data_IF_337632626696
#
_entry.id   IF_337632626696
#
_cell.length_a   1.000
_cell.length_b   1.000
_cell.length_c   1.000
_cell.angle_alpha   90.00
_cell.angle_beta   90.00
_cell.angle_gamma   90.00
#
_symmetry.space_group_name_H-M   'P 1'
#
loop_
_entity.id
_entity.type
_entity.pdbx_description
1 polymer ?
#
# COMPACT_ATOMS: atom_id res chain seq x y z
N UNK A 1 13.06 16.27 -33.02
CA UNK A 1 13.97 15.69 -32.66
C UNK A 1 13.51 14.09 -32.46
N UNK A 2 14.68 13.36 -33.45
CA UNK A 2 13.69 12.04 -33.51
C UNK A 2 15.47 11.34 -33.00
N UNK A 3 15.06 11.12 -31.59
CA UNK A 3 16.22 9.97 -30.98
C UNK A 3 16.71 8.90 -31.51
N UNK A 4 17.10 9.04 -32.78
CA UNK A 4 17.72 7.79 -33.20
C UNK A 4 18.40 6.55 -31.93
N UNK A 5 17.37 5.76 -31.64
CA UNK A 5 17.92 4.91 -30.52
C UNK A 5 19.40 3.80 -31.25
N UNK A 6 20.25 3.80 -30.21
CA UNK A 6 21.51 3.24 -30.72
C UNK A 6 21.23 2.11 -29.51
N UNK A 7 21.53 0.98 -29.96
CA UNK A 7 21.65 0.00 -29.60
C UNK A 7 22.45 -0.42 -28.44
N UNK A 8 23.76 0.16 -28.61
CA UNK A 8 24.46 0.16 -27.68
C UNK A 8 24.45 0.73 -26.59
N UNK A 9 23.52 1.47 -25.94
CA UNK A 9 22.84 1.89 -25.22
C UNK A 9 21.84 1.23 -24.66
N UNK A 10 21.10 0.13 -25.13
CA UNK A 10 20.50 -0.52 -24.60
C UNK A 10 21.14 -1.15 -23.42
N UNK A 11 20.10 -1.34 -22.32
CA UNK A 11 20.15 -2.94 -21.60
C UNK A 11 19.76 -4.03 -21.66
N UNK A 12 20.80 -5.08 -21.40
CA UNK A 12 20.26 -5.89 -21.91
C UNK A 12 18.68 -6.97 -21.63
N UNK A 13 17.98 -5.79 -20.72
CA UNK A 13 16.40 -6.37 -20.59
C UNK A 13 15.46 -5.55 -21.82
N UNK A 14 15.95 -4.33 -22.06
CA UNK A 14 15.51 -3.61 -23.14
C UNK A 14 15.43 -3.92 -24.84
N UNK A 15 17.26 -4.25 -24.91
CA UNK A 15 17.64 -5.25 -25.98
C UNK A 15 16.48 -6.50 -26.39
N UNK A 16 16.41 -7.24 -25.15
CA UNK A 16 15.53 -8.27 -25.51
C UNK A 16 13.98 -7.84 -25.99
N UNK A 17 13.17 -6.66 -25.42
CA UNK A 17 11.99 -6.28 -25.59
C UNK A 17 12.25 -5.44 -27.04
N UNK A 18 13.47 -4.77 -27.41
CA UNK A 18 13.12 -4.04 -29.14
C UNK A 18 13.32 -5.03 -29.97
N UNK A 19 14.17 -6.44 -29.56
CA UNK A 19 13.90 -7.59 -30.63
C UNK A 19 12.40 -8.51 -30.77
N UNK A 20 12.02 -8.44 -29.35
CA UNK A 20 10.61 -9.52 -29.25
C UNK A 20 9.51 -8.55 -30.00
N UNK A 21 9.47 -7.01 -29.53
CA UNK A 21 8.55 -6.44 -30.51
C UNK A 21 8.64 -6.40 -32.23
N UNK A 22 10.24 -7.00 -32.74
CA UNK A 22 10.14 -7.15 -33.95
C UNK A 22 9.90 -8.34 -34.24
N UNK A 23 9.31 -9.39 -33.54
CA UNK A 23 9.20 -10.81 -33.80
C UNK A 23 10.48 -11.51 -33.43
N UNK A 24 11.67 -11.36 -32.60
CA UNK A 24 12.91 -12.06 -33.02
C UNK A 24 13.08 -12.16 -31.24
N UNK A 25 13.45 -13.49 -30.70
CA UNK A 25 13.78 -13.94 -29.53
C UNK A 25 14.73 -14.71 -29.92
N UNK A 26 15.90 -14.31 -28.93
CA UNK A 26 17.17 -14.62 -28.59
C UNK A 26 17.67 -15.14 -27.51
N UNK A 27 18.46 -16.45 -27.40
CA UNK A 27 18.75 -16.76 -26.11
C UNK A 27 20.67 -16.47 -26.10
N UNK A 28 21.34 -15.82 -27.42
CA UNK A 28 22.70 -15.53 -27.41
C UNK A 28 22.94 -14.14 -26.77
N UNK A 29 24.59 -14.03 -26.45
CA UNK A 29 25.38 -13.15 -25.97
C UNK A 29 24.73 -12.14 -26.10
N UNK A 30 24.59 -10.67 -25.27
CA UNK A 30 24.80 -9.54 -25.43
C UNK A 30 24.70 -8.56 -26.65
N UNK A 31 26.26 -9.05 -27.26
CA UNK A 31 26.88 -8.03 -28.60
C UNK A 31 26.07 -8.78 -29.57
N UNK A 32 25.59 -10.00 -29.51
CA UNK A 32 25.05 -10.25 -30.80
C UNK A 32 23.10 -10.00 -30.78
N UNK A 33 23.19 -9.63 -29.99
CA UNK A 33 21.71 -9.23 -30.02
C UNK A 33 21.84 -7.85 -30.25
N UNK A 34 22.96 -7.11 -30.02
CA UNK A 34 23.01 -5.64 -30.28
C UNK A 34 23.44 -5.64 -31.71
N UNK A 35 24.11 -6.49 -32.33
CA UNK A 35 24.36 -6.64 -33.61
C UNK A 35 23.17 -7.30 -34.29
N UNK A 36 22.24 -7.88 -33.99
CA UNK A 36 20.77 -8.10 -34.65
C UNK A 36 19.82 -7.59 -34.52
N UNK A 37 19.76 -6.54 -33.60
CA UNK A 37 19.04 -5.64 -33.60
C UNK A 37 19.17 -4.15 -34.60
N UNK A 38 20.51 -4.07 -34.14
CA UNK A 38 20.98 -2.86 -35.37
C UNK A 38 21.08 -3.52 -36.97
N UNK A 39 20.88 -4.75 -37.21
CA UNK A 39 20.84 -5.38 -38.66
C UNK A 39 19.07 -4.74 -39.21
N UNK A 40 18.50 -4.85 -38.09
CA UNK A 40 16.58 -4.64 -37.95
C UNK A 40 16.59 -3.10 -37.83
N UNK A 41 17.03 -2.24 -37.40
CA UNK A 41 17.24 -0.72 -37.66
C UNK A 41 17.00 -0.69 -38.91
N UNK A 42 18.38 -0.96 -39.27
CA UNK A 42 18.75 -0.52 -40.35
C UNK A 42 18.03 -1.25 -41.65
N UNK A 43 17.10 -2.08 -42.11
CA UNK A 43 16.13 -2.47 -42.43
C UNK A 43 15.08 -1.53 -42.40
N UNK A 44 14.87 -0.99 -41.40
CA UNK A 44 13.43 -0.22 -40.70
C UNK A 44 13.67 1.19 -41.19
N UNK A 45 14.98 1.94 -41.08
CA UNK A 45 15.49 2.51 -41.93
C UNK A 45 15.21 2.59 -43.21
N UNK A 46 15.47 1.70 -44.00
CA UNK A 46 15.30 1.61 -45.55
C UNK A 46 14.29 1.58 -46.15
N UNK A 47 12.84 1.50 -45.12
CA UNK A 47 11.60 1.08 -45.34
C UNK A 47 11.16 -0.31 -45.76
N UNK A 48 11.91 -1.38 -45.31
CA UNK A 48 11.24 -2.80 -45.36
C UNK A 48 10.45 -2.74 -44.08
N UNK A 49 9.56 -2.32 -44.25
CA UNK A 49 8.56 -2.72 -42.44
C UNK A 49 8.30 -4.50 -42.44
N UNK A 50 8.99 -4.49 -41.35
CA UNK A 50 8.34 -5.66 -40.70
C UNK A 50 7.55 -5.47 -39.62
N UNK A 51 6.24 -5.56 -40.28
CA UNK A 51 4.93 -6.16 -39.10
C UNK A 51 5.64 -5.78 -38.17
N UNK A 52 5.23 -4.56 -37.24
CA UNK A 52 5.41 -4.75 -35.31
C UNK A 52 4.61 -5.90 -35.09
N UNK A 53 5.09 -6.82 -34.83
CA UNK A 53 3.74 -7.65 -34.11
C UNK A 53 3.83 -7.59 -32.52
N UNK A 54 2.87 -6.79 -32.71
CA UNK A 54 2.02 -6.87 -31.22
C UNK A 54 2.52 -7.86 -30.33
N UNK A 55 3.96 -8.22 -29.71
CA UNK A 55 4.17 -9.28 -29.24
C UNK A 55 4.03 -9.98 -28.47
N UNK A 56 2.99 -10.57 -28.51
CA UNK A 56 1.27 -11.13 -27.32
C UNK A 56 2.51 -11.06 -26.05
N UNK A 57 2.43 -9.63 -25.48
CA UNK A 57 2.96 -9.39 -24.56
C UNK A 57 2.51 -10.72 -23.05
N UNK A 58 3.51 -11.71 -23.09
CA UNK A 58 3.51 -12.89 -22.13
C UNK A 58 3.36 -11.92 -20.66
N UNK A 59 2.16 -11.18 -20.33
CA UNK A 59 2.16 -10.86 -19.24
C UNK A 59 1.61 -12.40 -18.46
N UNK A 60 2.17 -13.55 -18.99
CA UNK A 60 2.31 -14.57 -17.81
C UNK A 60 3.26 -14.84 -16.70
N UNK A 61 4.47 -13.80 -17.28
CA UNK A 61 5.73 -13.85 -16.71
C UNK A 61 5.46 -12.69 -15.32
N UNK A 62 4.87 -11.79 -16.01
CA UNK A 62 4.32 -10.89 -15.05
C UNK A 62 3.46 -10.77 -14.39
N UNK A 63 2.74 -11.92 -14.49
CA UNK A 63 1.20 -12.35 -14.11
C UNK A 63 1.24 -12.30 -12.58
N UNK A 64 2.42 -12.70 -11.80
CA UNK A 64 2.81 -13.00 -10.46
C UNK A 64 3.28 -11.68 -9.78
N UNK A 65 4.48 -11.10 -10.73
CA UNK A 65 4.32 -9.55 -10.01
C UNK A 65 3.35 -8.64 -10.19
N UNK A 66 2.76 -8.41 -11.44
CA UNK A 66 1.50 -7.62 -10.68
C UNK A 66 0.70 -8.17 -9.92
N UNK A 67 0.12 -9.53 -9.77
CA UNK A 67 -0.71 -10.01 -8.51
C UNK A 67 -0.22 -9.94 -7.05
N UNK A 68 1.33 -10.12 -6.61
CA UNK A 68 2.33 -9.55 -5.70
C UNK A 68 1.46 -7.67 -5.49
N UNK A 69 2.00 -6.96 -6.80
CA UNK A 69 1.93 -5.75 -6.46
C UNK A 69 -0.20 -5.30 -6.26
N UNK A 70 -0.50 -6.20 -6.51
CA UNK A 70 -2.36 -5.84 -6.26
C UNK A 70 -2.67 -5.95 -5.00
N UNK A 71 -1.52 -7.18 -4.42
CA UNK A 71 -1.81 -7.78 -3.11
C UNK A 71 -1.33 -6.63 -2.42
N UNK A 72 -0.17 -6.02 -2.68
CA UNK A 72 0.61 -5.15 -1.84
C UNK A 72 -0.20 -3.93 -2.20
N UNK A 73 -0.73 -3.14 -2.78
CA UNK A 73 -1.80 -2.02 -2.70
C UNK A 73 -3.41 -2.35 -2.29
N UNK A 74 -3.56 -3.20 -2.06
CA UNK A 74 -4.64 -3.92 -0.87
C UNK A 74 -4.80 -3.86 0.40
N UNK A 75 -3.10 -4.12 0.65
CA UNK A 75 -2.57 -4.01 2.37
C UNK A 75 -2.74 -2.57 2.51
N UNK A 76 -2.27 -1.39 1.51
CA UNK A 76 -1.96 -0.26 2.30
C UNK A 76 -2.98 0.35 2.40
N UNK A 77 -3.83 0.14 1.28
CA UNK A 77 -5.74 0.45 1.56
C UNK A 77 -6.33 0.33 2.97
N UNK A 78 -6.11 -1.42 3.22
CA UNK A 78 -6.95 -1.88 4.63
C UNK A 78 -6.23 -1.26 5.86
N UNK A 79 -4.64 -0.64 5.69
CA UNK A 79 -4.08 -0.64 6.67
C UNK A 79 -4.08 1.03 6.65
N UNK A 80 -4.32 2.00 5.68
CA UNK A 80 -4.77 3.47 5.73
C UNK A 80 -6.50 3.77 5.91
N UNK A 81 -7.67 2.85 5.92
CA UNK A 81 -8.71 2.54 6.51
C UNK A 81 -9.06 2.40 8.04
N UNK A 82 -8.25 1.61 8.54
CA UNK A 82 -8.04 1.64 9.80
C UNK A 82 -7.67 2.56 10.62
N UNK A 83 -6.28 3.30 10.17
CA UNK A 83 -6.20 4.32 10.86
C UNK A 83 -6.99 5.66 11.17
N UNK A 84 -7.66 5.60 9.70
CA UNK A 84 -8.83 6.88 9.47
C UNK A 84 -10.12 5.94 10.45
N UNK A 85 -10.47 4.84 10.80
CA UNK A 85 -11.73 4.33 11.37
C UNK A 85 -11.09 4.31 13.30
N UNK A 86 -9.95 4.71 13.61
CA UNK A 86 -9.44 4.59 14.86
C UNK A 86 -9.34 6.19 15.40
N UNK A 87 -9.19 7.27 14.86
CA UNK A 87 -9.09 8.62 14.53
C UNK A 87 -10.10 9.19 14.54
N UNK A 88 -11.11 9.47 13.31
CA UNK A 88 -12.55 9.25 13.12
C UNK A 88 -12.81 8.41 14.57
N UNK A 89 -12.84 7.80 15.28
CA UNK A 89 -13.95 6.90 16.22
C UNK A 89 -13.12 7.75 17.39
N UNK A 90 -12.06 7.98 17.71
CA UNK A 90 -11.24 9.08 19.09
C UNK A 90 -12.15 10.35 18.53
N UNK A 91 -12.28 11.00 17.81
CA UNK A 91 -12.78 12.15 17.65
C UNK A 91 -14.18 12.19 17.79
N UNK A 92 -14.77 11.46 17.64
CA UNK A 92 -16.01 11.36 18.06
C UNK A 92 -16.46 10.77 19.29
N UNK A 93 -15.81 9.78 20.00
CA UNK A 93 -15.50 9.80 21.21
C UNK A 93 -15.38 11.31 22.40
N UNK A 94 -14.46 12.05 21.85
CA UNK A 94 -14.19 12.76 22.69
C UNK A 94 -14.94 14.25 22.43
N UNK A 95 -15.48 14.29 20.93
CA UNK A 95 -16.79 14.87 21.15
C UNK A 95 -18.25 15.16 21.68
N UNK A 96 -18.39 13.57 21.96
CA UNK A 96 -19.27 13.70 22.72
C UNK A 96 -19.10 13.52 24.55
N UNK A 97 -18.25 13.32 24.73
CA UNK A 97 -17.92 13.14 25.98
C UNK A 97 -17.55 15.20 26.66
N UNK A 98 -17.28 15.76 25.57
CA UNK A 98 -17.19 17.00 26.05
C UNK A 98 -19.00 17.48 25.93
N UNK A 99 -19.59 17.30 24.91
CA UNK A 99 -20.91 17.11 24.91
C UNK A 99 -21.87 16.91 26.10
N UNK A 100 -21.42 15.77 26.73
CA UNK A 100 -22.07 15.12 27.58
C UNK A 100 -21.99 16.32 29.30
N UNK A 101 -20.25 16.60 29.04
CA UNK A 101 -19.90 17.55 30.55
C UNK A 101 -20.72 18.99 30.17
N UNK A 102 -20.69 19.71 29.45
CA UNK A 102 -21.30 20.90 28.93
C UNK A 102 -22.72 20.51 29.32
N UNK A 103 -23.71 19.77 29.02
CA UNK A 103 -24.93 19.37 29.41
C UNK A 103 -25.28 19.16 30.87
N UNK A 104 -23.96 18.45 31.86
CA UNK A 104 -24.04 18.52 32.64
C UNK A 104 -23.72 19.91 33.65
N UNK A 105 -22.78 20.78 33.08
CA UNK A 105 -22.63 22.05 33.56
C UNK A 105 -23.84 22.98 33.37
N UNK A 106 -25.20 22.68 32.36
CA UNK A 106 -25.93 23.45 31.99
C UNK A 106 -27.00 23.22 33.11
N UNK A 107 -26.93 21.95 33.41
CA UNK A 107 -27.64 21.45 34.02
C UNK A 107 -27.75 21.82 35.58
N UNK A 108 -26.22 22.01 36.36
CA UNK A 108 -26.34 22.38 37.41
C UNK A 108 -26.24 23.95 37.73
N UNK A 109 -26.17 24.70 36.63
CA UNK A 109 -25.83 25.99 36.40
C UNK A 109 -27.43 26.73 36.66
N UNK A 110 -28.85 26.04 35.70
CA UNK A 110 -30.00 26.50 35.28
C UNK A 110 -30.70 26.26 36.53
N UNK A 111 -30.55 24.78 36.88
CA UNK A 111 -31.31 24.59 38.04
C UNK A 111 -31.78 25.38 39.04
N UNK A 112 -30.54 25.76 39.55
CA UNK A 112 -30.84 26.62 41.09
C UNK A 112 -31.28 27.93 40.81
N UNK A 113 -30.53 28.48 39.40
CA UNK A 113 -31.77 29.53 38.72
C UNK A 113 -33.15 29.60 38.99
N UNK A 114 -33.75 28.66 38.29
CA UNK A 114 -34.75 28.08 38.14
C UNK A 114 -36.03 28.20 39.55
N UNK A 115 -35.02 27.30 40.13
CA UNK A 115 -35.41 26.83 41.35
C UNK A 115 -35.68 28.01 42.69
N UNK A 116 -34.93 29.56 42.51
CA UNK A 116 -34.94 31.03 43.26
C UNK A 116 -36.26 31.48 42.97
N UNK A 117 -36.46 31.64 41.47
CA UNK A 117 -37.78 32.23 41.34
C UNK A 117 -38.99 31.94 41.17
N UNK A 118 -39.83 30.73 41.56
CA UNK A 118 -40.31 30.27 42.27
C UNK A 118 -41.52 30.73 43.33
N UNK A 119 -42.84 31.45 43.05
CA UNK A 119 -43.19 32.51 44.35
C UNK A 119 -43.37 31.33 45.44
N UNK A 120 -43.61 31.69 46.54
CA UNK A 120 -43.51 30.82 47.56
C UNK A 120 -45.73 30.82 47.28
N UNK A 121 -46.20 29.11 47.83
CA UNK A 121 -47.28 28.79 46.91
C UNK A 121 -47.85 29.61 48.58
N UNK A 122 -47.74 29.74 49.25
CA UNK A 122 -48.44 30.29 50.15
C UNK A 122 -49.05 31.33 49.79
N UNK A 123 -48.61 32.57 49.21
CA UNK A 123 -49.21 33.61 48.91
C UNK A 123 -50.85 33.57 47.74
N UNK A 124 -51.10 32.27 47.38
CA UNK A 124 -51.85 31.76 46.41
C UNK A 124 -53.75 32.58 46.84
N UNK A 125 -53.42 33.52 46.84
CA UNK A 125 -54.91 34.38 47.07
C UNK A 125 -55.90 34.39 45.57
N UNK A 126 -56.55 33.64 45.81
CA UNK A 126 -58.04 33.14 44.20
C UNK A 126 -57.82 34.39 43.22
N UNK A 127 -57.71 34.62 42.13
CA UNK A 127 -58.70 34.49 40.93
C UNK A 127 -57.97 35.08 39.79
N UNK A 128 -58.07 34.33 38.54
CA UNK A 128 -58.28 34.53 36.99
C UNK A 128 -56.99 35.33 36.46
N UNK A 129 -56.29 34.48 36.13
CA UNK A 129 -55.02 34.78 34.82
C UNK A 129 -54.30 33.49 34.81
N UNK A 130 -54.80 32.32 33.75
CA UNK A 130 -53.76 31.30 33.32
C UNK A 130 -54.60 30.92 31.97
N UNK A 131 -53.91 32.05 30.76
CA UNK A 131 -53.44 31.25 29.55
C UNK A 131 -51.98 31.32 29.22
N UNK A 132 -51.16 32.12 30.29
CA UNK A 132 -49.38 32.68 30.06
C UNK A 132 -48.81 31.23 29.76
N UNK A 133 -48.90 30.88 30.87
CA UNK A 133 -48.02 29.28 30.78
C UNK A 133 -48.04 28.33 29.94
N UNK A 134 -48.64 28.22 29.12
CA UNK A 134 -49.04 27.09 28.40
C UNK A 134 -48.14 27.06 27.00
N UNK A 135 -47.63 28.83 26.46
CA UNK A 135 -47.44 29.25 25.67
C UNK A 135 -46.06 29.08 25.46
N UNK A 136 -45.52 29.14 26.93
CA UNK A 136 -44.02 29.12 26.74
C UNK A 136 -43.32 27.71 26.95
N UNK A 137 -43.67 26.64 27.37
CA UNK A 137 -43.99 25.42 27.29
C UNK A 137 -44.20 24.89 26.21
N UNK A 138 -44.82 25.24 24.78
CA UNK A 138 -44.66 24.92 23.53
C UNK A 138 -43.90 25.31 22.88
N UNK A 139 -43.29 26.32 22.96
CA UNK A 139 -41.89 27.35 22.27
C UNK A 139 -40.65 26.34 22.49
N UNK A 140 -40.42 26.12 23.81
CA UNK A 140 -39.03 25.30 24.58
C UNK A 140 -39.06 23.79 23.81
N UNK A 141 -40.36 23.43 23.27
CA UNK A 141 -40.58 22.14 22.56
C UNK A 141 -40.32 21.79 20.92
N UNK A 142 -40.18 23.43 20.21
CA UNK A 142 -40.28 23.06 19.01
C UNK A 142 -39.03 23.22 18.90
N UNK A 143 -37.92 23.67 19.46
CA UNK A 143 -36.28 24.58 19.00
C UNK A 143 -35.47 23.03 19.35
N UNK A 144 -35.59 22.02 20.01
CA UNK A 144 -35.07 20.92 20.46
C UNK A 144 -35.62 19.40 19.79
N UNK A 145 -36.34 19.99 18.23
CA UNK A 145 -36.35 18.71 17.09
C UNK A 145 -35.09 18.23 16.85
N UNK A 146 -34.81 17.45 18.18
CA UNK A 146 -33.60 15.91 17.68
C UNK A 146 -33.57 16.33 15.91
N UNK A 147 -32.31 16.76 15.69
CA UNK A 147 -32.13 16.31 13.92
C UNK A 147 -31.65 14.61 14.12
N UNK A 148 -32.64 13.98 13.94
CA UNK A 148 -32.58 12.16 13.34
C UNK A 148 -31.28 11.77 13.20
N UNK A 149 -30.31 12.26 13.63
CA UNK A 149 -29.04 11.13 13.28
C UNK A 149 -29.64 10.20 13.07
N UNK A 150 -29.64 9.63 11.37
CA UNK A 150 -29.53 8.81 10.66
C UNK A 150 -28.17 7.74 10.90
N UNK A 151 -27.86 7.16 12.29
CA UNK A 151 -26.92 5.93 12.39
C UNK A 151 -27.21 5.23 11.27
N UNK A 152 -27.04 5.19 10.63
CA UNK A 152 -26.94 3.89 8.90
C UNK A 152 -26.28 2.97 9.96
N UNK A 153 -27.04 2.20 10.56
CA UNK A 153 -26.92 0.62 10.76
C UNK A 153 -26.55 -0.26 9.56
N UNK A 154 -25.98 0.40 8.22
CA UNK A 154 -26.13 -0.26 7.25
C UNK A 154 -24.42 -0.82 7.62
N UNK A 155 -23.84 -1.38 8.80
CA UNK A 155 -22.93 -2.52 8.37
C UNK A 155 -23.28 -3.37 9.31
N UNK A 156 -23.88 -4.67 8.59
CA UNK A 156 -23.96 -5.79 8.68
C UNK A 156 -25.45 -6.47 7.90
N UNK A 157 -24.91 -7.09 6.90
CA UNK A 157 -25.54 -7.96 5.91
C UNK A 157 -24.84 -8.64 4.87
N UNK A 158 -24.00 -9.14 4.11
CA UNK A 158 -23.44 -9.58 3.46
C UNK A 158 -23.71 -11.09 3.89
N UNK A 159 -25.08 -10.94 3.19
CA UNK A 159 -25.87 -12.37 3.26
C UNK A 159 -25.34 -13.20 2.14
N UNK A 160 -24.71 -14.69 2.54
CA UNK A 160 -24.77 -16.02 1.28
C UNK A 160 -26.18 -15.40 0.30
N UNK A 161 -25.64 -15.12 -0.54
CA UNK A 161 -26.95 -15.33 -1.85
C UNK A 161 -25.91 -15.98 -2.89
N UNK A 162 -25.62 -17.23 -2.75
CA UNK A 162 -25.95 -18.18 -4.45
C UNK A 162 -26.72 -17.47 -5.56
N UNK A 163 -26.26 -16.40 -6.31
CA UNK A 163 -26.83 -16.00 -7.69
C UNK A 163 -26.25 -16.60 -8.66
N UNK A 164 -26.82 -16.92 -9.53
CA UNK A 164 -26.26 -17.86 -10.66
C UNK A 164 -25.46 -17.34 -11.73
N UNK A 165 -24.02 -17.91 -12.33
CA UNK A 165 -24.26 -18.28 -13.43
C UNK A 165 -24.52 -17.30 -14.43
N UNK A 166 -23.45 -16.60 -14.80
CA UNK A 166 -23.32 -15.96 -16.50
C UNK A 166 -22.33 -15.93 -16.79
N UNK A 167 -22.09 -17.14 -17.76
CA UNK A 167 -20.76 -17.37 -18.33
C UNK A 167 -20.38 -16.36 -19.48
N UNK A 168 -19.09 -16.10 -19.07
CA UNK A 168 -18.41 -15.41 -20.19
C UNK A 168 -18.42 -16.22 -21.25
N UNK A 169 -18.73 -16.06 -22.47
CA UNK A 169 -18.63 -17.02 -23.39
C UNK A 169 -16.85 -17.03 -23.74
N UNK A 170 -16.35 -17.88 -23.61
CA UNK A 170 -14.72 -17.79 -23.95
C UNK A 170 -14.99 -18.18 -24.98
N UNK A 171 -14.16 -17.93 -26.37
CA UNK A 171 -14.38 -17.84 -27.59
C UNK A 171 -12.67 -18.36 -27.02
N UNK A 172 -12.03 -18.97 -28.10
CA UNK A 172 -11.40 -20.12 -28.66
C UNK A 172 -10.22 -21.05 -27.77
N UNK A 173 -11.07 -21.87 -27.79
CA UNK A 173 -9.60 -22.67 -27.87
C UNK A 173 -8.79 -23.34 -28.98
N UNK A 174 -7.39 -22.90 -28.77
CA UNK A 174 -5.60 -23.58 -29.42
C UNK A 174 -5.40 -24.74 -28.51
N UNK A 175 -5.89 -25.66 -29.25
CA UNK A 175 -4.86 -27.03 -28.64
C UNK A 175 -3.59 -27.06 -29.55
N UNK A 176 -2.58 -26.36 -28.63
CA UNK A 176 -1.14 -26.79 -28.80
C UNK A 176 -1.16 -28.14 -27.92
N UNK A 177 -1.08 -29.47 -28.53
CA UNK A 177 -0.38 -30.38 -27.79
C UNK A 177 0.94 -30.61 -28.47
N UNK A 178 2.29 -29.53 -27.46
CA UNK A 178 3.29 -30.26 -27.38
C UNK A 178 4.32 -30.55 -25.90
N UNK A 179 4.14 -31.86 -25.57
CA UNK A 179 5.06 -32.20 -24.36
C UNK A 179 6.40 -32.09 -24.35
N UNK A 180 6.77 -30.87 -23.85
CA UNK A 180 8.25 -31.10 -23.27
C UNK A 180 8.29 -30.83 -21.82
N UNK A 181 9.30 -32.15 -21.46
CA UNK A 181 9.65 -32.39 -20.11
C UNK A 181 10.10 -31.00 -18.94
N UNK A 182 9.94 -31.16 -17.45
CA UNK A 182 10.55 -30.78 -16.44
C UNK A 182 12.22 -30.27 -17.04
N UNK A 183 12.31 -29.25 -16.80
CA UNK A 183 13.57 -28.86 -15.76
C UNK A 183 13.82 -27.17 -15.13
N UNK A 184 13.55 -27.02 -14.19
CA UNK A 184 13.71 -26.29 -12.96
C UNK A 184 15.20 -25.52 -13.50
N UNK A 185 14.73 -24.08 -13.92
CA UNK A 185 16.27 -22.98 -12.15
C UNK A 185 16.42 -21.74 -13.63
N UNK A 186 16.49 -21.63 -11.93
CA UNK A 186 16.76 -19.85 -11.75
C UNK A 186 17.34 -18.88 -12.26
N UNK A 187 16.15 -17.63 -12.38
CA UNK A 187 16.75 -16.12 -12.38
C UNK A 187 17.10 -15.69 -11.17
N UNK A 188 18.23 -14.92 -11.64
CA UNK A 188 19.36 -13.80 -10.26
C UNK A 188 18.34 -12.71 -11.49
N UNK A 189 18.05 -11.83 -10.28
CA UNK A 189 17.68 -10.35 -9.90
C UNK A 189 19.32 -9.51 -9.59
N UNK A 190 19.14 -8.82 -10.21
CA UNK A 190 19.75 -6.99 -9.83
C UNK A 190 19.05 -5.89 -9.82
N UNK A 191 19.84 -5.25 -9.38
CA UNK A 191 18.72 -4.16 -8.68
C UNK A 191 19.05 -2.54 -8.96
N UNK A 192 18.49 -1.89 -8.09
CA UNK A 192 18.38 -0.07 -8.42
C UNK A 192 17.49 0.24 -9.51
N UNK A 193 16.64 1.20 -9.20
CA UNK A 193 16.81 2.56 -7.97
C UNK A 193 15.38 2.55 -7.22
N UNK A 194 15.25 2.98 -6.29
CA UNK A 194 14.69 2.77 -5.24
C UNK A 194 14.73 3.98 -4.36
N UNK A 195 13.73 5.32 -4.61
CA UNK A 195 13.95 6.64 -3.76
C UNK A 195 14.10 6.04 -2.42
N UNK A 196 14.41 7.07 -1.28
CA UNK A 196 14.29 6.56 0.40
C UNK A 196 13.03 7.72 0.71
N UNK A 197 12.27 6.70 1.32
CA UNK A 197 11.36 7.93 1.91
C UNK A 197 11.81 8.67 3.56
N UNK A 198 11.87 9.64 3.83
CA UNK A 198 11.88 10.41 5.10
C UNK A 198 11.31 9.77 6.20
N UNK A 199 11.37 8.50 7.06
CA UNK A 199 10.34 8.62 7.72
C UNK A 199 10.78 8.59 9.33
N UNK A 200 9.51 9.71 10.36
CA UNK A 200 9.76 10.29 11.44
C UNK A 200 9.39 8.86 12.25
N UNK A 201 10.29 9.39 13.01
CA UNK A 201 9.74 8.44 14.41
C UNK A 201 8.39 7.46 14.60
N UNK A 202 8.71 5.74 14.80
CA UNK A 202 7.86 5.60 15.36
C UNK A 202 8.35 4.13 16.46
N UNK A 203 7.84 4.29 17.78
CA UNK A 203 8.14 3.35 18.72
C UNK A 203 8.15 2.14 18.93
N UNK A 204 9.09 1.32 18.90
CA UNK A 204 9.87 0.84 19.65
C UNK A 204 8.68 -0.88 20.05
N UNK A 205 8.93 -1.66 18.49
CA UNK A 205 8.91 -2.91 18.61
C UNK A 205 10.65 -3.49 18.82
N UNK A 206 10.74 -4.43 19.54
CA UNK A 206 11.94 -4.74 19.71
C UNK A 206 13.44 -5.10 19.34
N UNK A 207 13.26 -4.50 17.64
CA UNK A 207 14.36 -4.33 17.02
C UNK A 207 15.78 -4.46 17.43
N UNK A 208 16.78 -5.53 18.03
CA UNK A 208 17.72 -5.90 18.18
C UNK A 208 18.79 -4.52 17.76
N UNK A 209 19.35 -4.06 18.32
CA UNK A 209 20.18 -2.90 17.62
C UNK A 209 21.06 -3.36 16.37
N UNK A 210 21.06 -2.73 15.46
CA UNK A 210 21.95 -3.60 14.19
C UNK A 210 23.50 -2.79 14.51
N UNK A 211 24.28 -3.79 14.47
CA UNK A 211 25.94 -3.34 14.42
C UNK A 211 26.06 -3.43 13.74
N UNK A 212 27.21 -2.57 13.39
CA UNK A 212 28.34 -2.66 11.98
C UNK A 212 29.44 -3.01 12.19
N UNK A 213 29.50 -4.39 10.68
CA UNK A 213 30.51 -5.40 10.99
C UNK A 213 31.85 -4.65 10.08
N UNK A 214 31.93 -3.56 9.82
CA UNK A 214 33.35 -2.80 9.74
C UNK A 214 34.15 -1.86 11.16
N UNK A 215 33.14 -1.71 11.57
CA UNK A 215 33.23 -0.52 12.51
C UNK A 215 32.95 -1.32 13.96
N UNK A 216 32.03 -1.83 13.85
CA UNK A 216 31.27 -2.05 15.41
C UNK A 216 30.46 -1.52 15.91
N UNK A 217 30.31 -0.27 15.44
CA UNK A 217 29.37 0.66 16.38
C UNK A 217 27.68 0.19 16.00
N UNK A 218 27.12 0.76 16.86
CA UNK A 218 25.46 0.19 16.50
C UNK A 218 24.50 1.60 15.69
N UNK A 219 24.06 1.85 14.80
CA UNK A 219 23.13 2.77 14.55
C UNK A 219 22.78 2.52 13.03
N UNK A 220 23.96 1.75 12.19
CA UNK A 220 23.85 1.60 10.98
C UNK A 220 24.44 0.11 10.67
N UNK A 221 24.06 -0.10 9.02
CA UNK A 221 24.59 -1.35 8.30
C UNK A 221 26.08 -1.21 7.77
N UNK A 222 26.86 -1.96 7.35
CA UNK A 222 28.01 -1.49 6.98
C UNK A 222 28.03 -0.64 5.40
N UNK A 223 26.66 -0.84 4.04
CA UNK A 223 26.66 0.12 3.46
C UNK A 223 26.19 1.70 3.46
N UNK A 224 26.24 2.00 5.01
CA UNK A 224 26.19 3.16 5.09
C UNK A 224 27.38 3.44 6.09
N UNK A 225 28.18 3.03 6.04
CA UNK A 225 29.53 3.21 7.43
C UNK A 225 30.28 4.31 6.40
N UNK A 226 30.86 4.98 7.35
CA UNK A 226 31.78 6.19 7.15
C UNK A 226 33.44 5.94 7.41
N UNK A 227 33.37 4.93 8.07
CA UNK A 227 35.02 4.80 8.45
C UNK A 227 35.57 3.87 7.22
N UNK A 228 36.92 4.27 7.10
CA UNK A 228 37.57 3.32 5.82
C UNK A 228 37.32 1.74 6.20
N UNK A 229 37.16 0.86 5.44
CA UNK A 229 37.56 -0.55 5.67
C UNK A 229 38.75 -1.13 6.81
N UNK A 230 38.26 -1.64 7.39
CA UNK A 230 39.52 -2.38 8.58
C UNK A 230 39.97 -3.46 8.12
N UNK A 231 38.93 -4.45 7.38
CA UNK A 231 39.34 -5.47 6.91
C UNK A 231 38.55 -6.27 5.63
N UNK A 232 38.72 -7.87 5.42
CA UNK A 232 37.51 -8.34 5.04
C UNK A 232 36.76 -8.70 6.02
N UNK A 233 35.28 -9.07 5.52
CA UNK A 233 34.92 -9.83 6.44
C UNK A 233 33.31 -10.51 5.51
N UNK A 234 32.76 -10.91 6.02
CA UNK A 234 31.75 -11.88 5.90
C UNK A 234 30.31 -10.91 5.74
N UNK A 235 29.96 -10.57 4.37
CA UNK A 235 28.58 -9.89 3.78
C UNK A 235 27.01 -10.11 5.01
N UNK A 236 27.17 -11.56 5.26
CA UNK A 236 26.03 -11.95 5.71
C UNK A 236 26.07 -12.13 7.36
N UNK A 237 27.23 -13.01 7.94
CA UNK A 237 27.23 -13.26 9.15
C UNK A 237 28.27 -12.73 10.46
N UNK A 238 28.95 -11.44 9.23
CA UNK A 238 29.80 -10.51 10.02
C UNK A 238 31.28 -11.29 10.73
N UNK A 239 31.74 -12.42 10.34
CA UNK A 239 32.76 -13.29 10.81
C UNK A 239 34.01 -12.21 10.00
N UNK A 240 35.10 -11.85 10.85
CA UNK A 240 36.19 -10.96 10.05
C UNK A 240 37.38 -12.05 9.86
N UNK A 241 37.84 -11.53 8.47
CA UNK A 241 39.15 -12.09 7.68
C UNK A 241 38.28 -13.45 6.90
N UNK A 242 37.12 -13.40 6.43
CA UNK A 242 36.71 -14.05 5.14
C UNK A 242 36.25 -13.34 4.78
N UNK A 243 36.14 -13.73 3.61
CA UNK A 243 34.42 -13.28 2.56
C UNK A 243 33.67 -14.13 1.97
N UNK A 244 32.14 -14.02 2.12
CA UNK A 244 30.91 -14.98 1.79
C UNK A 244 31.68 -15.86 1.04
N UNK A 245 32.51 -16.18 0.14
CA UNK A 245 32.85 -17.31 -0.73
C UNK A 245 33.85 -18.27 0.58
N UNK A 246 34.60 -17.37 1.34
CA UNK A 246 35.66 -18.41 2.47
C UNK A 246 34.82 -18.15 3.67
N UNK A 247 33.84 -18.27 3.93
CA UNK A 247 33.21 -17.99 5.39
C UNK A 247 32.41 -19.69 4.97
N UNK A 248 33.44 -20.19 6.01
CA UNK A 248 32.52 -21.73 6.72
C UNK A 248 31.20 -21.52 6.96
N UNK A 249 30.52 -20.73 7.66
CA UNK A 249 29.20 -20.76 8.26
C UNK A 249 28.68 -20.10 7.08
N UNK A 250 29.24 -19.70 5.99
CA UNK A 250 27.51 -19.14 4.97
C UNK A 250 28.27 -20.03 3.75
N UNK A 251 29.37 -20.24 3.16
CA UNK A 251 29.68 -20.89 1.68
C UNK A 251 29.32 -22.62 2.25
N UNK A 252 28.92 -23.14 2.94
CA UNK A 252 28.54 -24.50 3.38
C UNK A 252 26.80 -24.75 3.40
N UNK A 253 26.07 -23.48 3.36
CA UNK A 253 24.74 -23.66 3.44
C UNK A 253 23.64 -23.33 2.32
N UNK A 254 24.76 -23.64 1.18
CA UNK A 254 24.35 -23.36 -0.14
C UNK A 254 23.62 -24.03 -0.76
N UNK A 255 22.06 -24.33 -0.03
CA UNK A 255 20.64 -24.96 -0.99
C UNK A 255 21.28 -24.15 -2.34
N UNK A 256 21.87 -24.85 -3.34
CA UNK A 256 22.05 -25.01 -4.77
C UNK A 256 20.75 -24.24 -5.73
N UNK A 257 19.87 -23.36 -5.10
CA UNK A 257 19.30 -22.83 -6.33
C UNK A 257 19.92 -21.63 -7.27
#
# INVERSE_FOLDING_TARGET
MDHEMKPNHLLIGELNYELRIRGVTSERDQDVKREMLGRLLDKEQRGQVQNLLDPSYVFANERDDIEYALLSIRQLINEFEEVNDHEQRDFKNKSYATCTELDAELHDRVLPSVAAVLPDPSQASTSTQQPILNVLNSQLSHSFRSVPIKLDASSRKNSKQSGALLEPKLYGIYDSKTSISDKSSHGKQNPFDRPTPSVSAVESGSTKPITCFNCSKNGHRYSSCKEKRTGKFCYHCGCKDVTWYTCKKCSGNGNRR
#
